data_IF_816321651304
#
_entry.id   IF_816321651304
#
_cell.length_a   1.000
_cell.length_b   1.000
_cell.length_c   1.000
_cell.angle_alpha   90.00
_cell.angle_beta   90.00
_cell.angle_gamma   90.00
#
_symmetry.space_group_name_H-M   'P 1'
#
loop_
_entity.id
_entity.type
_entity.pdbx_description
1 polymer ?
#
# COMPACT_ATOMS: atom_id res chain seq x y z
N UNK A 1 -9.43 -27.55 -0.87
CA UNK A 1 -8.79 -27.25 0.20
C UNK A 1 -7.44 -26.44 0.26
N UNK A 2 -6.88 -25.86 -0.19
CA UNK A 2 -5.50 -25.26 -0.02
C UNK A 2 -4.91 -25.09 1.73
N UNK A 3 -3.78 -25.04 2.65
CA UNK A 3 -3.94 -25.44 3.87
C UNK A 3 -3.39 -24.28 4.37
N UNK A 4 -4.09 -23.48 5.86
CA UNK A 4 -3.35 -22.59 6.23
C UNK A 4 -1.41 -23.01 6.45
N UNK A 5 -0.79 -22.20 6.69
CA UNK A 5 0.66 -21.48 7.16
C UNK A 5 0.15 -20.55 7.95
N UNK A 6 0.20 -20.80 9.47
CA UNK A 6 0.65 -19.99 10.36
C UNK A 6 2.04 -20.15 10.80
N UNK A 7 2.76 -18.92 10.49
CA UNK A 7 4.29 -18.82 10.37
C UNK A 7 3.83 -17.43 11.40
N UNK A 8 4.32 -17.44 12.65
CA UNK A 8 4.51 -17.14 14.20
C UNK A 8 5.75 -17.22 14.47
N UNK A 9 6.65 -16.10 13.49
CA UNK A 9 8.12 -16.07 13.54
C UNK A 9 8.80 -14.44 14.16
N UNK A 10 9.00 -14.02 14.70
CA UNK A 10 9.79 -13.12 15.41
C UNK A 10 10.19 -11.89 14.78
N UNK A 11 9.46 -11.64 14.01
CA UNK A 11 9.63 -9.91 13.24
C UNK A 11 8.34 -9.42 13.19
N UNK A 12 7.57 -8.36 14.33
CA UNK A 12 6.19 -8.40 14.68
C UNK A 12 5.19 -8.23 13.23
N UNK A 13 4.03 -9.26 13.45
CA UNK A 13 3.50 -9.09 12.18
C UNK A 13 3.08 -7.40 11.98
N UNK A 14 3.63 -7.33 10.96
CA UNK A 14 2.52 -6.00 10.59
C UNK A 14 1.21 -5.89 10.46
N UNK A 15 0.59 -4.95 11.59
CA UNK A 15 -0.48 -4.86 11.49
C UNK A 15 -1.50 -5.00 10.26
N UNK A 16 -2.56 -5.57 10.29
CA UNK A 16 -3.31 -6.12 8.75
C UNK A 16 -3.55 -4.33 8.66
N UNK A 17 -3.26 -3.62 8.98
CA UNK A 17 -3.67 -1.94 8.77
C UNK A 17 -3.02 -1.86 8.19
N UNK A 18 -1.33 -1.92 8.47
CA UNK A 18 0.15 -1.71 7.87
C UNK A 18 -0.08 -2.22 6.47
N UNK A 19 -0.51 -3.41 6.48
CA UNK A 19 -0.14 -4.67 5.28
C UNK A 19 -1.28 -3.61 4.30
N UNK A 20 -1.96 -3.87 4.74
CA UNK A 20 -3.53 -2.98 3.56
C UNK A 20 -2.87 -1.61 2.93
N UNK A 21 -2.41 -0.49 3.93
CA UNK A 21 -2.09 0.71 3.46
C UNK A 21 -0.25 0.07 2.33
N UNK A 22 0.03 -0.98 2.81
CA UNK A 22 1.43 -0.78 1.69
C UNK A 22 0.90 -1.15 0.10
N UNK A 23 -0.29 -1.85 0.05
CA UNK A 23 -0.87 -2.91 -0.98
C UNK A 23 -1.65 -1.61 -1.72
N UNK A 24 -2.33 -0.56 -0.84
CA UNK A 24 -2.95 0.28 -1.60
C UNK A 24 -2.12 1.65 -2.01
N UNK A 25 -0.98 1.75 -1.21
CA UNK A 25 0.35 2.48 -1.89
C UNK A 25 0.94 1.82 -3.17
N UNK A 26 1.20 0.85 -3.33
CA UNK A 26 1.76 0.17 -4.65
C UNK A 26 0.63 0.37 -5.76
N UNK A 27 -0.83 0.05 -5.45
CA UNK A 27 -1.92 0.62 -6.40
C UNK A 27 -1.87 2.18 -6.82
N UNK A 28 -1.75 2.81 -5.80
CA UNK A 28 -1.83 4.62 -6.39
C UNK A 28 -0.77 4.79 -6.71
N UNK A 29 0.85 4.17 -6.87
CA UNK A 29 2.07 4.14 -7.57
C UNK A 29 1.45 3.30 -9.12
N UNK A 30 1.15 2.28 -9.19
CA UNK A 30 0.74 1.44 -10.21
C UNK A 30 -0.40 2.73 -11.25
N UNK A 31 -0.99 3.63 -10.67
CA UNK A 31 -2.39 4.33 -11.38
C UNK A 31 -1.45 5.73 -11.60
N UNK A 32 -0.78 5.92 -11.01
CA UNK A 32 0.02 7.05 -11.40
C UNK A 32 0.90 6.68 -12.66
N UNK A 33 1.81 5.78 -12.77
CA UNK A 33 2.48 4.88 -13.99
C UNK A 33 1.42 4.64 -15.18
N UNK A 34 0.45 4.69 -15.25
CA UNK A 34 -0.81 4.02 -15.99
C UNK A 34 -1.00 5.46 -16.65
N UNK A 35 -1.66 6.89 -15.29
CA UNK A 35 -1.63 7.87 -16.29
C UNK A 35 -0.75 8.36 -17.07
N UNK A 36 0.74 8.31 -16.42
CA UNK A 36 1.93 8.66 -16.85
C UNK A 36 1.84 8.68 -18.23
N UNK A 37 1.92 7.27 -18.51
CA UNK A 37 1.86 6.63 -19.86
C UNK A 37 1.04 6.83 -20.81
N UNK A 38 -0.12 7.22 -20.27
CA UNK A 38 -0.65 8.27 -21.46
C UNK A 38 -1.28 7.30 -22.26
N UNK A 39 -2.03 6.07 -22.62
CA UNK A 39 -2.59 5.69 -23.49
C UNK A 39 -3.61 4.82 -23.19
N UNK A 40 -4.85 4.29 -23.44
CA UNK A 40 -5.91 3.57 -23.74
C UNK A 40 -6.80 3.46 -22.17
N UNK A 41 -7.77 2.48 -22.43
CA UNK A 41 -8.49 2.80 -21.12
C UNK A 41 -8.21 1.99 -19.80
N UNK A 42 -6.87 1.78 -20.18
CA UNK A 42 -5.75 2.01 -18.47
C UNK A 42 -6.06 3.11 -17.71
N UNK A 43 -5.41 3.91 -18.62
CA UNK A 43 -5.09 5.30 -17.89
C UNK A 43 -6.47 5.97 -17.30
N UNK A 44 -7.75 5.72 -18.50
CA UNK A 44 -9.08 6.09 -17.62
C UNK A 44 -9.45 5.30 -16.52
N UNK A 45 -9.20 4.42 -16.22
CA UNK A 45 -9.59 2.92 -15.20
C UNK A 45 -8.65 3.73 -14.07
N UNK A 46 -7.37 3.96 -14.05
CA UNK A 46 -6.52 4.76 -13.06
C UNK A 46 -6.74 5.83 -12.52
N UNK A 47 -7.41 6.61 -13.40
CA UNK A 47 -7.96 8.34 -12.95
C UNK A 47 -8.99 8.29 -12.23
N UNK A 48 -9.68 7.08 -12.29
CA UNK A 48 -11.09 6.77 -11.81
C UNK A 48 -10.63 6.15 -10.42
N UNK A 49 -10.13 5.56 -10.46
CA UNK A 49 -9.82 4.73 -9.60
C UNK A 49 -8.67 5.43 -8.11
N UNK A 50 -7.83 6.43 -8.59
CA UNK A 50 -7.02 6.55 -7.85
C UNK A 50 -7.51 7.50 -6.82
N UNK A 51 -8.72 8.80 -6.48
CA UNK A 51 -9.31 9.02 -5.66
C UNK A 51 -9.76 8.00 -4.92
N UNK A 52 -10.02 6.83 -5.09
CA UNK A 52 -10.51 5.21 -4.09
C UNK A 52 -9.68 5.07 -3.17
N UNK A 53 -8.51 4.98 -4.08
CA UNK A 53 -7.36 4.51 -3.23
C UNK A 53 -6.99 5.58 -2.49
N UNK A 54 -6.98 6.70 -2.48
CA UNK A 54 -6.58 7.87 -1.53
C UNK A 54 -7.57 8.06 -0.38
N UNK A 55 -8.73 7.69 -0.59
CA UNK A 55 -9.72 7.74 0.35
C UNK A 55 -9.62 6.87 1.28
N UNK A 56 -9.46 5.48 1.08
CA UNK A 56 -9.18 4.39 1.58
C UNK A 56 -8.01 4.30 2.91
N UNK A 57 -6.72 4.69 2.21
CA UNK A 57 -5.97 5.28 2.88
C UNK A 57 -5.82 6.20 3.94
N UNK A 58 -6.62 7.31 3.60
CA UNK A 58 -6.61 7.94 4.22
C UNK A 58 -7.24 7.39 5.40
N UNK A 59 -8.22 6.92 5.18
CA UNK A 59 -9.44 6.12 6.25
C UNK A 59 -8.43 5.42 6.98
N UNK A 60 -7.37 4.44 6.47
CA UNK A 60 -6.48 3.59 7.54
C UNK A 60 -6.24 4.55 8.12
N UNK A 61 -5.23 4.89 7.58
CA UNK A 61 -4.41 6.33 8.33
C UNK A 61 -4.76 6.85 9.42
N UNK A 62 -5.43 7.30 9.71
CA UNK A 62 -6.90 7.66 11.01
C UNK A 62 -7.13 7.05 12.04
N UNK A 63 -7.08 5.46 11.47
CA UNK A 63 -7.52 4.35 11.97
C UNK A 63 -6.09 3.77 12.98
N UNK A 64 -5.35 4.37 12.44
CA UNK A 64 -3.80 3.72 12.86
C UNK A 64 -3.27 4.26 14.62
N UNK A 65 -2.92 3.54 15.04
CA UNK A 65 -1.81 3.85 16.29
C UNK A 65 -0.80 4.36 15.47
N UNK A 66 -0.21 5.29 16.84
CA UNK A 66 1.16 5.66 16.51
C UNK A 66 2.26 4.89 16.62
N UNK A 67 1.96 3.81 17.30
CA UNK A 67 3.21 2.18 16.66
C UNK A 67 2.57 2.23 15.14
N UNK A 68 1.64 1.96 14.74
CA UNK A 68 1.29 1.61 12.94
C UNK A 68 1.91 2.64 12.21
N UNK A 69 1.73 3.81 12.24
CA UNK A 69 2.27 4.55 11.55
C UNK A 69 3.71 4.86 11.66
N UNK A 70 4.25 4.65 12.68
CA UNK A 70 5.81 3.98 12.99
C UNK A 70 6.46 3.12 11.86
N UNK A 71 5.79 1.99 11.93
CA UNK A 71 6.08 0.79 11.04
C UNK A 71 5.54 1.04 9.76
N UNK A 72 4.38 2.14 9.30
CA UNK A 72 4.37 1.70 7.70
C UNK A 72 5.36 3.00 7.28
N UNK A 73 5.66 3.61 8.29
CA UNK A 73 7.06 5.27 7.45
C UNK A 73 8.20 4.39 7.26
N UNK A 74 8.66 3.66 8.07
CA UNK A 74 9.94 2.82 8.12
C UNK A 74 9.57 1.63 6.61
N UNK A 75 8.54 1.13 6.60
CA UNK A 75 8.44 0.15 5.67
C UNK A 75 8.53 0.89 4.20
N UNK A 76 7.70 2.04 4.25
CA UNK A 76 7.57 3.37 3.46
C UNK A 76 8.95 3.83 3.15
N UNK A 77 9.75 4.12 3.65
CA UNK A 77 11.30 4.72 3.85
C UNK A 77 12.33 3.51 3.04
N UNK A 78 12.17 2.08 3.60
CA UNK A 78 12.55 0.96 3.04
C UNK A 78 12.27 0.80 1.45
N UNK A 79 11.56 1.17 0.96
CA UNK A 79 10.61 0.96 -0.39
C UNK A 79 11.20 1.91 -1.18
N UNK A 80 12.04 3.24 -0.61
CA UNK A 80 12.51 4.21 -1.07
C UNK A 80 14.08 4.57 -1.24
N UNK A 81 14.62 3.60 -0.48
CA UNK A 81 16.21 3.18 -0.31
C UNK A 81 16.47 3.24 -1.84
N UNK A 82 16.76 3.39 -3.02
CA UNK A 82 17.27 2.61 -4.13
C UNK A 82 19.12 1.80 -3.43
N UNK A 83 18.69 0.66 -4.01
CA UNK A 83 19.85 -0.49 -3.80
C UNK A 83 21.14 0.48 -4.10
N UNK A 84 21.88 1.07 -3.87
CA UNK A 84 23.30 1.92 -4.24
C UNK A 84 24.09 1.06 -5.10
#
# INVERSE_FOLDING_TARGET
>A
MIFMRSDEGAKGQASARVARALEIHRSVVACHEHIAHGSGVHSLTAALMLPCYKAEFRTLALAMTSQEERELRYALDSVCEPAA
#
